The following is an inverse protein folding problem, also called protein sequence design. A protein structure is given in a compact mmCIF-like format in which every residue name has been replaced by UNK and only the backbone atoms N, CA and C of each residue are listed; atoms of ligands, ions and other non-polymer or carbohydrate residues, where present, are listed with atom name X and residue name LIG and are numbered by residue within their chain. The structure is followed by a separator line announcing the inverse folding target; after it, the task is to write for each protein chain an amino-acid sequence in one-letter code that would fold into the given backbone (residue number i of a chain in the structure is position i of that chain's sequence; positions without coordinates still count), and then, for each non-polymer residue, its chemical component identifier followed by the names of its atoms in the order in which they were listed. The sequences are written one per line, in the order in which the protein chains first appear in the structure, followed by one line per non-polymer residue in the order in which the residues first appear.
data_IF_285416581153
#
_entry.id   IF_285416581153
#
_cell.length_a   1.000
_cell.length_b   1.000
_cell.length_c   1.000
_cell.angle_alpha   90.00
_cell.angle_beta   90.00
_cell.angle_gamma   90.00
#
_symmetry.space_group_name_H-M   'P 1'
#
loop_
_entity.id
_entity.type
_entity.pdbx_description
1 polymer ?
#
# COMPACT_ATOMS: atom_id res chain seq x y z
N UNK A 1 -2.23 -27.34 -12.81
CA UNK A 1 -3.38 -26.77 -12.12
C UNK A 1 -3.54 -26.39 -10.63
N UNK A 2 -3.66 -28.13 -9.51
CA UNK A 2 -3.41 -27.69 -8.20
C UNK A 2 -2.19 -27.49 -8.22
N UNK A 3 -0.95 -28.02 -8.88
CA UNK A 3 0.22 -27.30 -8.14
C UNK A 3 0.92 -25.75 -8.11
N UNK A 4 0.36 -25.38 -9.18
CA UNK A 4 0.32 -23.93 -9.71
C UNK A 4 -0.43 -22.97 -8.41
N UNK A 5 -1.78 -23.30 -8.27
CA UNK A 5 -2.66 -23.25 -7.46
C UNK A 5 -1.65 -23.25 -5.37
N UNK A 6 -0.81 -24.23 -5.19
CA UNK A 6 -0.40 -24.50 -3.83
C UNK A 6 1.02 -23.80 -4.05
N UNK A 7 1.43 -23.44 -5.21
CA UNK A 7 2.64 -22.46 -5.46
C UNK A 7 2.25 -21.01 -5.33
N UNK A 8 1.27 -20.71 -5.94
CA UNK A 8 0.82 -19.28 -5.72
C UNK A 8 0.63 -19.00 -4.15
N UNK A 9 -0.22 -19.99 -3.48
CA UNK A 9 -0.72 -19.61 -2.25
C UNK A 9 0.85 -19.72 -1.32
N UNK A 10 1.41 -20.20 -1.28
CA UNK A 10 2.89 -20.36 -0.65
C UNK A 10 3.16 -19.13 -0.75
N UNK A 11 3.48 -18.62 -2.02
CA UNK A 11 3.99 -17.63 -2.66
C UNK A 11 3.19 -16.09 -1.93
N UNK A 12 1.98 -16.45 -2.07
CA UNK A 12 1.17 -15.09 -1.72
C UNK A 12 0.74 -15.36 0.13
N UNK A 13 1.42 -16.40 0.76
CA UNK A 13 1.63 -16.51 2.26
C UNK A 13 3.21 -15.82 2.55
N UNK A 14 4.34 -15.44 1.51
CA UNK A 14 5.04 -15.49 2.02
C UNK A 14 5.30 -13.85 1.72
N UNK A 15 4.13 -13.17 1.41
CA UNK A 15 4.22 -11.57 0.95
C UNK A 15 5.37 -10.57 1.72
N UNK A 16 6.39 -10.34 1.78
CA UNK A 16 6.74 -9.44 3.19
C UNK A 16 6.05 -8.02 3.30
N UNK A 17 5.94 -7.85 4.59
CA UNK A 17 5.15 -6.80 4.86
C UNK A 17 5.67 -5.37 4.22
N UNK A 18 6.74 -5.43 4.13
CA UNK A 18 7.25 -4.21 3.29
C UNK A 18 6.88 -3.91 2.03
N UNK A 19 6.30 -5.04 1.59
CA UNK A 19 5.71 -4.77 -0.14
C UNK A 19 4.41 -4.28 0.07
N UNK A 20 3.62 -4.73 0.94
CA UNK A 20 2.17 -4.26 1.33
C UNK A 20 2.45 -2.57 1.60
N UNK A 21 3.41 -1.80 2.46
CA UNK A 21 3.77 -0.48 2.86
C UNK A 21 4.04 0.01 1.70
N UNK A 22 4.87 -0.23 0.24
CA UNK A 22 5.53 0.30 -0.19
C UNK A 22 4.80 0.24 -1.56
N UNK A 23 3.30 -0.86 -1.51
CA UNK A 23 2.24 -0.49 -2.48
C UNK A 23 1.54 0.57 -2.10
N UNK A 24 1.24 0.71 -0.75
CA UNK A 24 0.50 1.78 -0.18
C UNK A 24 1.03 2.91 -0.30
N UNK A 25 2.32 3.61 -0.06
CA UNK A 25 3.07 4.37 -0.63
C UNK A 25 2.75 4.65 -1.91
N UNK A 26 3.40 4.07 -2.68
CA UNK A 26 3.11 4.84 -4.24
C UNK A 26 2.26 4.75 -4.32
N UNK A 27 0.89 4.08 -3.78
CA UNK A 27 -0.53 4.44 -4.48
C UNK A 27 -0.83 5.77 -3.81
N UNK A 28 -0.99 6.05 -3.04
CA UNK A 28 -0.87 7.15 -2.20
C UNK A 28 0.09 8.60 -2.57
N UNK A 29 1.00 7.99 -3.09
CA UNK A 29 1.93 8.98 -3.99
C UNK A 29 1.44 9.74 -5.32
N UNK A 30 1.20 8.86 -5.78
CA UNK A 30 0.69 8.69 -7.36
C UNK A 30 -0.42 9.91 -7.92
N UNK A 31 -1.51 9.85 -6.63
CA UNK A 31 -2.55 10.72 -7.08
C UNK A 31 -2.54 12.08 -7.02
N UNK A 32 -0.77 12.79 -6.60
CA UNK A 32 -0.56 13.85 -6.65
C UNK A 32 -0.18 14.08 -8.59
N UNK A 33 0.37 12.92 -9.20
CA UNK A 33 1.01 13.17 -10.42
C UNK A 33 0.13 12.61 -11.49
N UNK A 34 -0.81 11.47 -11.44
CA UNK A 34 -1.89 11.01 -12.58
C UNK A 34 -3.12 10.54 -10.94
N UNK A 35 -4.66 11.36 -11.21
CA UNK A 35 -5.29 11.55 -10.02
C UNK A 35 -6.38 10.10 -10.22
N UNK A 36 -5.96 9.08 -10.94
CA UNK A 36 -7.53 8.37 -11.02
C UNK A 36 -8.11 7.94 -10.30
N UNK A 37 -7.15 7.32 -8.66
CA UNK A 37 -7.31 6.65 -7.85
C UNK A 37 -7.16 7.76 -6.58
N UNK A 38 -8.09 8.21 -5.81
CA UNK A 38 -7.30 9.03 -4.71
C UNK A 38 -7.00 8.03 -3.40
N UNK A 39 -5.87 8.65 -2.77
CA UNK A 39 -4.91 8.25 -1.46
C UNK A 39 -5.84 7.40 -0.56
N UNK A 40 -6.88 8.16 -0.09
CA UNK A 40 -8.14 7.22 0.63
C UNK A 40 -8.07 5.83 0.49
N UNK A 41 -8.65 5.60 -0.60
CA UNK A 41 -8.34 4.06 -1.20
C UNK A 41 -7.65 3.18 -0.45
N UNK A 42 -6.11 3.75 -0.08
CA UNK A 42 -4.75 3.36 0.16
C UNK A 42 -4.71 2.88 1.45
N UNK A 43 -5.77 4.49 2.32
CA UNK A 43 -5.56 4.16 3.48
C UNK A 43 -6.31 3.34 4.12
N UNK A 44 -7.60 3.00 3.15
CA UNK A 44 -8.71 2.27 3.91
C UNK A 44 -8.16 0.73 3.48
N UNK A 45 -7.46 0.51 2.37
CA UNK A 45 -7.17 -0.53 2.15
C UNK A 45 -5.81 -1.22 3.36
N UNK A 46 -4.87 -0.12 3.59
CA UNK A 46 -4.21 -0.64 4.43
C UNK A 46 -4.73 -0.71 5.61
N UNK A 47 -5.82 0.11 6.34
CA UNK A 47 -6.53 -0.56 7.72
C UNK A 47 -7.30 -1.31 7.58
N UNK A 48 -7.89 -1.84 6.63
CA UNK A 48 -8.32 -3.26 6.40
C UNK A 48 -6.87 -4.35 6.66
N UNK A 49 -6.19 -4.21 5.90
CA UNK A 49 -5.07 -5.19 5.88
C UNK A 49 -4.16 -5.02 7.61
N UNK A 50 -4.62 -3.82 8.10
CA UNK A 50 -3.97 -4.10 9.55
C UNK A 50 -4.94 -4.70 10.60
N UNK A 51 -6.09 -4.59 10.28
CA UNK A 51 -7.53 -5.50 10.94
C UNK A 51 -7.33 -6.57 10.80
N UNK A 52 -6.23 -7.09 9.99
CA UNK A 52 -6.19 -8.69 9.54
C UNK A 52 -4.74 -9.06 9.90
N UNK A 53 -3.90 -8.15 10.52
CA UNK A 53 -2.98 -8.51 11.48
C UNK A 53 -1.75 -8.36 10.71
N UNK A 54 -2.03 -8.31 9.03
CA UNK A 54 -1.20 -8.14 7.96
C UNK A 54 -0.34 -6.75 8.04
N UNK A 55 -0.54 -5.69 9.13
CA UNK A 55 0.01 -4.49 8.60
C UNK A 55 -0.06 -3.46 10.22
N UNK A 56 0.87 -2.94 10.73
CA UNK A 56 0.72 -2.30 11.77
C UNK A 56 -0.16 -1.15 11.34
N UNK A 57 -0.52 -0.14 12.01
CA UNK A 57 -1.99 0.59 11.73
C UNK A 57 -1.02 1.88 12.02
N UNK A 58 0.01 2.14 12.40
CA UNK A 58 0.68 3.48 12.43
C UNK A 58 1.87 3.40 11.60
N UNK A 59 2.59 2.53 11.24
CA UNK A 59 3.01 2.58 9.88
C UNK A 59 2.53 2.55 8.50
N UNK A 60 1.21 1.94 8.54
CA UNK A 60 0.00 2.32 7.02
C UNK A 60 -0.08 4.20 6.95
N UNK A 61 -0.62 4.39 8.23
CA UNK A 61 -0.27 6.01 8.50
C UNK A 61 0.69 6.94 8.08
N UNK A 62 1.53 6.42 8.58
CA UNK A 62 2.97 7.37 8.30
C UNK A 62 3.51 7.28 7.01
N UNK A 63 3.00 6.00 5.97
CA UNK A 63 3.60 5.88 5.07
C UNK A 63 2.55 6.45 3.84
N UNK A 64 1.21 6.18 4.28
CA UNK A 64 0.26 6.79 3.28
C UNK A 64 0.80 8.29 3.32
N UNK A 65 0.49 9.22 4.37
CA UNK A 65 0.67 10.30 4.80
C UNK A 65 2.17 10.90 4.00
N UNK A 66 3.18 10.50 4.67
CA UNK A 66 4.04 11.10 3.90
C UNK A 66 4.47 10.74 2.93
N UNK A 67 4.14 9.45 2.21
CA UNK A 67 4.14 9.73 0.51
C UNK A 67 2.98 10.79 -0.05
N UNK A 68 2.09 10.88 0.04
CA UNK A 68 1.42 11.91 -0.07
C UNK A 68 1.94 13.31 -0.13
N UNK A 69 2.58 13.37 1.12
CA UNK A 69 3.10 15.00 1.28
C UNK A 69 3.82 15.02 0.43
N UNK A 70 4.93 14.18 0.68
CA UNK A 70 6.36 14.46 -0.18
C UNK A 70 5.91 14.94 -2.00
N UNK A 71 5.29 13.67 -2.36
CA UNK A 71 4.54 13.76 -3.47
C UNK A 71 4.37 15.03 -4.36
N UNK A 72 3.24 15.33 -2.96
CA UNK A 72 2.25 16.74 -3.60
C UNK A 72 3.50 17.97 -3.79
N UNK A 73 4.32 17.91 -2.65
CA UNK A 73 5.33 18.77 -2.63
C UNK A 73 6.28 19.02 -3.94
N UNK A 74 6.90 17.64 -4.37
CA UNK A 74 7.43 17.38 -5.40
C UNK A 74 7.14 17.97 -6.78
N UNK A 75 5.58 17.57 -6.94
CA UNK A 75 4.99 18.26 -7.90
C UNK A 75 4.09 19.62 -8.15
N UNK A 76 4.31 19.78 -6.72
CA UNK A 76 3.42 22.06 -6.69
C UNK A 76 4.69 22.45 -6.48
N UNK A 77 5.87 22.54 -5.94
CA UNK A 77 7.00 23.14 -5.68
C UNK A 77 7.89 23.91 -7.37
#
# INVERSE_FOLDING_TARGET
LSEDVDGLLVWLGDVPPFLMYLVLGVGAALENVVPPIPADTFVLLGGFLSARGSAAVGVVFFVTWTANVLSALAVYT
#
